data_IF_453923046575
#
_entry.id   IF_453923046575
#
_cell.length_a   1.000
_cell.length_b   1.000
_cell.length_c   1.000
_cell.angle_alpha   90.00
_cell.angle_beta   90.00
_cell.angle_gamma   90.00
#
_symmetry.space_group_name_H-M   'P 1'
#
loop_
_entity.id
_entity.type
_entity.pdbx_description
1 polymer ?
#
# COMPACT_ATOMS: atom_id res chain seq x y z
N UNK A 1 7.74 -7.92 -29.33
CA UNK A 1 7.45 -7.31 -28.32
C UNK A 1 8.26 -8.96 -27.27
N UNK A 2 9.34 -9.15 -26.45
CA UNK A 2 9.60 -9.62 -25.96
C UNK A 2 9.39 -9.49 -24.33
N UNK A 3 9.48 -10.77 -23.45
CA UNK A 3 8.80 -10.58 -22.34
C UNK A 3 9.44 -10.21 -21.47
N UNK A 4 10.81 -9.33 -21.42
CA UNK A 4 11.40 -8.63 -20.95
C UNK A 4 11.24 -7.18 -21.10
N UNK A 5 10.45 -6.65 -22.66
CA UNK A 5 9.90 -5.67 -22.57
C UNK A 5 9.01 -5.57 -22.37
N UNK A 6 7.83 -6.27 -22.14
CA UNK A 6 6.28 -7.02 -21.27
C UNK A 6 6.87 -6.41 -19.73
N UNK A 7 7.71 -6.86 -19.35
CA UNK A 7 7.67 -7.03 -17.82
C UNK A 7 7.92 -5.40 -17.63
N UNK A 8 8.98 -5.14 -18.28
CA UNK A 8 9.49 -3.64 -17.91
C UNK A 8 8.74 -2.60 -18.50
N UNK A 9 7.66 -2.97 -19.18
CA UNK A 9 6.58 -1.59 -19.38
C UNK A 9 5.15 -2.31 -18.21
N UNK A 10 5.27 -3.35 -17.62
CA UNK A 10 4.40 -3.02 -16.59
C UNK A 10 5.25 -2.57 -15.57
N UNK A 11 6.48 -3.01 -14.95
CA UNK A 11 7.33 -2.45 -14.12
C UNK A 11 6.74 -0.52 -14.00
N UNK A 12 6.79 0.24 -15.26
CA UNK A 12 6.80 1.35 -15.12
C UNK A 12 5.31 1.67 -15.24
N UNK A 13 4.53 0.98 -15.86
CA UNK A 13 2.74 1.22 -15.21
C UNK A 13 3.07 1.05 -13.59
N UNK A 14 2.90 0.23 -13.05
CA UNK A 14 2.88 -0.08 -11.88
C UNK A 14 3.88 1.26 -10.90
N UNK A 15 5.13 1.74 -11.45
CA UNK A 15 5.84 2.62 -10.76
C UNK A 15 5.23 4.05 -10.82
N UNK A 16 4.07 4.33 -11.90
CA UNK A 16 3.24 5.51 -11.73
C UNK A 16 2.50 5.12 -11.13
N UNK A 17 1.32 4.11 -10.96
CA UNK A 17 0.28 3.93 -9.85
C UNK A 17 0.08 4.25 -8.67
N UNK A 18 2.03 3.34 -8.42
CA UNK A 18 1.95 3.09 -6.84
C UNK A 18 3.28 3.43 -6.62
N UNK A 19 3.62 4.88 -6.39
CA UNK A 19 4.69 6.10 -6.03
C UNK A 19 4.87 5.74 -4.83
N UNK A 20 6.16 5.74 -3.97
CA UNK A 20 6.37 5.85 -2.84
C UNK A 20 5.44 6.60 -1.87
N UNK A 21 5.12 6.13 -0.96
CA UNK A 21 4.14 6.00 0.04
C UNK A 21 2.53 6.33 -0.08
N UNK A 22 2.12 5.85 -1.34
CA UNK A 22 0.98 5.34 -1.64
C UNK A 22 0.44 4.67 -0.54
N UNK A 23 -0.34 4.85 -0.21
CA UNK A 23 -1.46 3.84 1.03
C UNK A 23 -2.48 2.71 -0.26
N UNK A 24 -2.61 1.60 0.48
CA UNK A 24 -3.23 0.27 -0.57
C UNK A 24 -3.51 -0.44 0.76
N UNK A 25 -4.68 -1.29 -0.07
CA UNK A 25 -5.36 -1.87 0.91
C UNK A 25 -5.33 -3.45 0.34
N UNK A 26 -4.43 -4.60 1.29
CA UNK A 26 -4.17 -6.24 0.60
C UNK A 26 -5.61 -6.40 0.49
N UNK A 27 -5.72 -7.01 -0.53
CA UNK A 27 -7.40 -7.54 -0.39
C UNK A 27 -6.96 -9.19 -0.38
N UNK A 28 -5.71 -9.87 -0.73
CA UNK A 28 -5.71 -11.20 -0.68
C UNK A 28 -4.12 -11.49 -1.16
N UNK A 29 -4.01 -12.68 -0.49
CA UNK A 29 -2.27 -12.34 -0.65
C UNK A 29 -2.23 -13.97 -1.74
N UNK A 30 -1.64 -14.41 -2.52
CA UNK A 30 -1.19 -15.56 -3.60
C UNK A 30 -1.01 -16.63 -2.31
N UNK A 31 -0.19 -17.39 -3.17
CA UNK A 31 0.73 -18.36 -2.42
C UNK A 31 1.88 -17.90 -1.70
N UNK A 32 1.77 -17.92 -0.87
CA UNK A 32 2.54 -17.55 0.63
C UNK A 32 3.03 -18.22 1.64
N UNK A 33 3.91 -18.65 2.13
CA UNK A 33 3.64 -19.96 3.03
C UNK A 33 2.92 -18.91 4.39
N UNK A 34 3.48 -17.63 4.63
CA UNK A 34 2.86 -16.27 5.74
C UNK A 34 2.07 -15.64 5.31
N UNK A 35 1.38 -15.75 4.72
CA UNK A 35 0.74 -14.42 3.98
C UNK A 35 0.36 -13.32 5.23
N UNK A 36 0.07 -12.28 4.50
CA UNK A 36 -0.08 -11.20 5.09
C UNK A 36 -2.11 -11.41 5.30
N UNK A 37 -2.95 -11.06 6.23
CA UNK A 37 -4.12 -11.44 6.55
C UNK A 37 -5.05 -10.08 5.17
N UNK A 38 -5.93 -10.98 5.08
CA UNK A 38 -6.54 -10.35 4.06
C UNK A 38 -7.27 -8.42 4.81
N UNK A 39 -7.28 -7.75 4.02
CA UNK A 39 -7.86 -6.30 4.44
C UNK A 39 -6.44 -5.62 5.49
N UNK A 40 -5.51 -5.88 5.15
CA UNK A 40 -4.71 -5.28 6.00
C UNK A 40 -3.72 -4.30 4.91
N UNK A 41 -3.75 -2.87 5.64
CA UNK A 41 -3.37 -1.58 4.99
C UNK A 41 -2.07 -2.15 4.55
N UNK A 42 -1.42 -0.69 3.82
CA UNK A 42 -0.09 -0.80 3.88
C UNK A 42 0.48 0.60 2.88
N UNK A 43 1.77 0.62 2.77
CA UNK A 43 2.35 1.78 2.64
C UNK A 43 3.53 1.26 1.19
N UNK A 44 3.27 1.95 0.01
CA UNK A 44 4.55 1.21 -1.15
C UNK A 44 5.45 2.13 -0.62
N UNK A 45 6.63 1.20 -0.32
CA UNK A 45 7.73 1.58 -0.41
C UNK A 45 8.80 2.14 -1.72
N UNK A 46 8.21 1.04 -2.94
CA UNK A 46 8.87 1.27 -3.68
C UNK A 46 8.40 0.35 -5.09
N UNK A 47 8.00 0.25 -6.23
CA UNK A 47 7.89 -0.76 -7.43
C UNK A 47 9.62 -0.95 -8.16
N UNK A 48 9.97 -2.29 -8.12
CA UNK A 48 10.64 -2.93 -8.65
C UNK A 48 11.02 -2.85 -10.23
N UNK A 49 12.30 -3.59 -10.84
CA UNK A 49 11.61 -3.29 -12.67
C UNK A 49 11.07 -4.57 -12.64
N UNK A 50 10.76 -5.29 -12.14
CA UNK A 50 10.07 -6.63 -12.37
C UNK A 50 8.61 -6.28 -12.26
N UNK A 51 8.62 -5.40 -11.36
CA UNK A 51 6.86 -4.79 -10.95
C UNK A 51 6.16 -5.52 -9.64
N UNK A 52 7.52 -5.82 -9.29
CA UNK A 52 6.97 -6.24 -7.71
C UNK A 52 6.83 -5.05 -6.52
N UNK A 53 5.94 -4.74 -6.24
CA UNK A 53 4.92 -3.38 -5.33
C UNK A 53 5.87 -4.12 -3.56
N UNK A 54 6.63 -3.47 -3.55
CA UNK A 54 7.25 -3.58 -1.94
C UNK A 54 6.59 -2.28 -0.69
N UNK A 55 6.18 -3.04 0.07
CA UNK A 55 5.55 -2.47 0.79
C UNK A 55 5.69 -2.97 2.39
N UNK A 56 5.43 -1.81 3.42
CA UNK A 56 5.45 -2.23 4.61
C UNK A 56 3.92 -1.91 4.98
N UNK A 57 3.58 -3.05 5.80
CA UNK A 57 2.12 -3.22 6.31
C UNK A 57 1.63 -2.92 7.77
N UNK A 58 0.75 -2.31 8.16
CA UNK A 58 0.48 -1.48 9.47
C UNK A 58 0.96 -2.62 10.41
N UNK A 59 0.30 -3.40 9.87
CA UNK A 59 0.92 -4.78 11.48
C UNK A 59 2.28 -5.08 11.27
N UNK A 60 2.83 -4.35 10.82
CA UNK A 60 4.63 -4.42 11.34
C UNK A 60 5.44 -5.37 10.03
N UNK A 61 4.65 -5.84 9.52
CA UNK A 61 5.18 -6.73 8.58
C UNK A 61 5.93 -6.23 7.12
N UNK A 62 6.61 -6.23 5.92
CA UNK A 62 7.14 -6.12 5.15
C UNK A 62 7.12 -7.26 3.91
N UNK A 63 6.53 -7.56 2.87
CA UNK A 63 6.25 -8.44 1.52
C UNK A 63 6.44 -7.36 0.17
N UNK A 64 6.66 -7.97 -1.03
CA UNK A 64 6.37 -7.46 -1.92
C UNK A 64 5.40 -8.28 -2.48
N UNK A 65 4.43 -7.79 -3.68
CA UNK A 65 3.12 -7.48 -3.84
C UNK A 65 3.26 -7.88 -5.50
N UNK A 66 2.85 -9.01 -5.90
CA UNK A 66 3.25 -9.61 -6.85
C UNK A 66 1.82 -9.39 -7.67
N UNK A 67 1.90 -8.22 -8.73
CA UNK A 67 0.34 -8.31 -9.32
C UNK A 67 -0.75 -9.11 -10.51
N UNK A 68 -0.86 -9.63 -10.19
CA UNK A 68 -1.95 -10.81 -10.96
C UNK A 68 -1.86 -12.01 -9.97
N UNK A 69 -0.84 -11.93 -9.02
CA UNK A 69 -1.24 -13.41 -7.97
C UNK A 69 -1.51 -12.56 -6.46
N UNK A 70 -1.04 -11.31 -6.15
CA UNK A 70 -2.14 -10.97 -4.85
C UNK A 70 -2.65 -9.90 -5.51
N UNK A 71 -3.78 -10.21 -4.61
CA UNK A 71 -4.73 -8.73 -4.80
C UNK A 71 -4.89 -7.79 -3.89
N UNK A 72 -4.60 -6.53 -4.24
CA UNK A 72 -4.59 -5.36 -3.90
C UNK A 72 -5.00 -4.37 -4.30
N UNK A 73 -4.99 -3.08 -3.90
CA UNK A 73 -5.67 -1.68 -4.29
C UNK A 73 -5.19 -0.75 -4.00
N UNK A 74 -5.10 0.49 -4.54
CA UNK A 74 -5.37 1.88 -3.98
C UNK A 74 -5.97 2.04 -2.74
N UNK A 75 -5.43 2.77 -1.76
CA UNK A 75 -6.80 3.34 -0.88
C UNK A 75 -7.65 4.71 -1.20
N UNK A 76 -9.15 4.25 -1.31
CA UNK A 76 -10.19 5.30 -2.36
C UNK A 76 -9.55 6.95 -0.79
N UNK A 77 -10.53 7.76 -1.88
CA UNK A 77 -10.06 9.52 -0.99
C UNK A 77 -11.23 9.13 0.70
N UNK A 78 -12.24 8.18 0.40
CA UNK A 78 -13.11 7.71 1.54
C UNK A 78 -12.07 7.66 3.08
N UNK A 79 -11.14 6.44 2.21
CA UNK A 79 -10.40 5.97 3.17
C UNK A 79 -9.22 6.65 3.94
N UNK A 80 -8.47 7.00 2.70
CA UNK A 80 -7.66 8.39 3.20
C UNK A 80 -7.73 9.14 3.93
N UNK A 81 -9.29 9.78 4.08
CA UNK A 81 -10.07 10.84 4.68
C UNK A 81 -9.81 10.09 6.27
N UNK A 82 -10.99 9.12 6.55
CA UNK A 82 -10.96 8.14 7.37
C UNK A 82 -9.63 7.94 8.59
N UNK A 83 -8.34 7.96 7.78
CA UNK A 83 -7.01 7.72 8.44
C UNK A 83 -6.94 9.06 8.78
N UNK A 84 -6.87 10.14 8.35
CA UNK A 84 -6.54 11.55 8.71
C UNK A 84 -7.30 12.04 9.80
N UNK A 85 -9.11 11.54 9.58
CA UNK A 85 -9.64 11.89 10.90
C UNK A 85 -9.69 11.89 11.54
N UNK A 86 -8.86 10.44 12.25
CA UNK A 86 -8.76 9.48 13.65
C UNK A 86 -7.00 10.38 13.60
N UNK A 87 -6.17 10.85 12.85
CA UNK A 87 -5.38 11.33 13.43
C UNK A 87 -6.02 12.69 13.98
N UNK A 88 -6.53 13.49 13.44
CA UNK A 88 -7.11 14.91 13.79
C UNK A 88 -7.99 15.32 15.08
N UNK A 89 -8.30 13.85 15.36
CA UNK A 89 -9.05 13.65 16.92
C UNK A 89 -8.15 13.65 17.71
N UNK A 90 -7.16 12.61 17.35
CA UNK A 90 -5.99 12.55 18.09
C UNK A 90 -5.59 13.90 18.89
N UNK A 91 -5.39 14.69 17.84
CA UNK A 91 -4.38 15.81 17.84
C UNK A 91 -5.50 16.92 18.73
N UNK A 92 -7.08 16.83 17.84
CA UNK A 92 -8.04 18.20 18.41
C UNK A 92 -7.98 17.31 20.41
N UNK A 93 -7.71 16.11 20.16
CA UNK A 93 -7.53 15.99 21.95
C UNK A 93 -6.83 16.34 22.89
N UNK A 94 -5.34 16.46 22.39
CA UNK A 94 -4.64 17.16 23.37
C UNK A 94 -4.82 18.58 23.18
N UNK A 95 -4.56 18.78 21.66
CA UNK A 95 -4.97 20.48 21.48
C UNK A 95 -5.71 21.54 22.43
N UNK A 96 -7.02 20.91 22.15
CA UNK A 96 -8.40 21.70 23.26
C UNK A 96 -7.90 21.39 24.92
N UNK A 97 -7.62 20.16 25.32
CA UNK A 97 -7.20 20.17 26.54
C UNK A 97 -6.09 21.39 26.81
N UNK A 98 -5.16 22.09 26.15
CA UNK A 98 -4.62 22.83 26.19
C UNK A 98 -4.91 24.43 26.14
N UNK A 99 -5.80 24.22 25.37
CA UNK A 99 -6.48 25.55 25.07
C UNK A 99 -6.66 26.12 26.19
N UNK A 100 -6.74 25.73 27.34
CA UNK A 100 -7.32 26.07 28.64
C UNK A 100 -6.91 27.03 29.13
#
# INVERSE_FOLDING_TARGET
MNEFDLMRNQAKRYKAMYPAGTRIMLLHMGDDPRPVEDNTRGTVNCVDDIGTVHCSFDNGRSLGLVPGEDSFRALTAEELAEEQSQQVDEDEDMGPVLGM
#
